data_IF_867176195118
#
_entry.id   IF_867176195118
#
_cell.length_a   1.000
_cell.length_b   1.000
_cell.length_c   1.000
_cell.angle_alpha   90.00
_cell.angle_beta   90.00
_cell.angle_gamma   90.00
#
_symmetry.space_group_name_H-M   'P 1'
#
loop_
_entity.id
_entity.type
_entity.pdbx_description
1 polymer ?
#
# COMPACT_ATOMS: atom_id res chain seq x y z
N UNK A 1 -22.48 -72.28 -21.83
CA UNK A 1 -22.76 -71.56 -20.88
C UNK A 1 -21.96 -70.65 -20.33
N UNK A 2 -20.51 -70.51 -20.95
CA UNK A 2 -19.46 -70.22 -20.34
C UNK A 2 -18.13 -69.80 -21.24
N UNK A 3 -19.06 -69.34 -22.50
CA UNK A 3 -17.57 -68.61 -23.59
C UNK A 3 -18.72 -67.54 -24.44
N UNK A 4 -19.01 -66.50 -23.49
CA UNK A 4 -20.27 -65.49 -24.34
C UNK A 4 -19.64 -64.19 -23.59
N UNK A 5 -19.22 -64.23 -22.11
CA UNK A 5 -19.03 -63.49 -21.37
C UNK A 5 -17.66 -62.36 -21.31
N UNK A 6 -17.01 -62.81 -22.12
CA UNK A 6 -15.92 -62.33 -22.33
C UNK A 6 -15.31 -61.44 -23.58
N UNK A 7 -16.08 -61.36 -23.98
CA UNK A 7 -16.12 -60.04 -25.68
C UNK A 7 -16.86 -58.90 -25.22
N UNK A 8 -17.41 -58.23 -24.22
CA UNK A 8 -18.24 -57.03 -24.25
C UNK A 8 -17.39 -55.99 -23.53
N UNK A 9 -15.84 -55.57 -23.93
CA UNK A 9 -15.18 -54.40 -23.68
C UNK A 9 -14.60 -53.82 -24.98
N UNK A 10 -15.22 -53.28 -25.39
CA UNK A 10 -15.29 -52.29 -26.76
C UNK A 10 -14.45 -50.79 -26.47
N UNK A 11 -13.08 -50.65 -26.72
CA UNK A 11 -12.10 -49.47 -26.40
C UNK A 11 -12.92 -48.72 -26.82
N UNK A 12 -13.55 -48.19 -27.73
CA UNK A 12 -14.14 -47.28 -27.99
C UNK A 12 -14.96 -46.28 -27.00
N UNK A 13 -15.60 -46.99 -26.02
CA UNK A 13 -16.35 -46.35 -25.54
C UNK A 13 -15.54 -45.81 -23.87
N UNK A 14 -14.24 -46.18 -23.82
CA UNK A 14 -13.24 -45.56 -23.18
C UNK A 14 -12.63 -44.54 -23.33
N UNK A 15 -12.30 -44.72 -24.58
CA UNK A 15 -11.48 -43.13 -25.65
C UNK A 15 -12.49 -41.73 -25.43
N UNK A 16 -13.79 -42.15 -25.60
CA UNK A 16 -14.94 -41.31 -25.92
C UNK A 16 -15.10 -40.60 -24.09
N UNK A 17 -15.06 -40.86 -23.47
CA UNK A 17 -15.18 -40.76 -21.97
C UNK A 17 -13.84 -39.36 -21.63
N UNK A 18 -12.51 -40.44 -22.01
CA UNK A 18 -11.92 -39.72 -22.00
C UNK A 18 -11.40 -38.23 -22.69
N UNK A 19 -12.15 -37.92 -23.57
CA UNK A 19 -12.08 -36.93 -24.95
C UNK A 19 -13.08 -36.07 -24.24
N UNK A 20 -13.95 -36.20 -23.38
CA UNK A 20 -15.16 -35.07 -23.13
C UNK A 20 -14.69 -35.08 -21.41
N UNK A 21 -13.47 -35.66 -20.61
CA UNK A 21 -13.10 -34.88 -19.66
C UNK A 21 -12.36 -33.92 -20.19
N UNK A 22 -11.43 -33.55 -20.93
CA UNK A 22 -10.19 -33.48 -20.91
C UNK A 22 -10.09 -31.65 -21.51
N UNK A 23 -11.27 -31.72 -22.78
CA UNK A 23 -12.07 -30.41 -23.44
C UNK A 23 -12.61 -29.49 -21.77
N UNK A 24 -12.77 -29.86 -21.07
CA UNK A 24 -13.78 -29.53 -19.81
C UNK A 24 -12.64 -28.70 -18.73
N UNK A 25 -11.58 -29.31 -19.21
CA UNK A 25 -10.78 -28.46 -17.76
C UNK A 25 -10.34 -27.44 -18.38
N UNK A 26 -9.94 -27.07 -19.70
CA UNK A 26 -9.19 -26.35 -20.40
C UNK A 26 -9.93 -24.87 -20.80
N UNK A 27 -11.14 -24.68 -20.11
CA UNK A 27 -11.73 -23.14 -20.23
C UNK A 27 -11.94 -23.06 -18.81
N UNK A 28 -11.34 -23.60 -17.80
CA UNK A 28 -11.54 -23.05 -16.68
C UNK A 28 -10.28 -22.16 -15.84
N UNK A 29 -9.21 -21.73 -16.64
CA UNK A 29 -8.13 -21.10 -16.63
C UNK A 29 -8.04 -19.95 -16.97
N UNK A 30 -8.71 -19.21 -17.89
CA UNK A 30 -9.40 -17.56 -17.15
C UNK A 30 -9.22 -16.98 -15.72
N UNK A 31 -8.14 -17.05 -14.93
CA UNK A 31 -7.99 -16.37 -13.72
C UNK A 31 -8.34 -14.71 -14.39
N UNK A 32 -9.58 -14.26 -13.68
CA UNK A 32 -9.82 -12.65 -13.55
C UNK A 32 -8.98 -12.52 -12.81
N UNK A 33 -8.09 -12.09 -13.67
CA UNK A 33 -6.94 -10.96 -13.24
C UNK A 33 -7.75 -9.35 -12.87
N UNK A 34 -8.59 -9.20 -11.80
CA UNK A 34 -9.12 -7.94 -10.97
C UNK A 34 -8.55 -7.40 -11.20
N UNK A 35 -8.24 -6.16 -11.82
CA UNK A 35 -7.38 -5.36 -11.99
C UNK A 35 -7.65 -4.79 -10.04
N UNK A 36 -6.37 -4.85 -9.52
CA UNK A 36 -6.46 -4.38 -8.42
C UNK A 36 -7.27 -3.22 -7.94
N UNK A 37 -8.26 -3.15 -7.32
CA UNK A 37 -8.53 -1.67 -7.28
C UNK A 37 -7.70 -1.42 -6.03
N UNK A 38 -7.12 -0.29 -6.35
CA UNK A 38 -5.84 0.26 -4.99
C UNK A 38 -6.84 0.71 -4.03
N UNK A 39 -5.95 -0.11 -2.88
CA UNK A 39 -7.14 -0.11 -1.40
C UNK A 39 -7.17 1.45 -1.43
N UNK A 40 -8.05 1.72 -0.60
CA UNK A 40 -8.81 2.89 0.19
C UNK A 40 -7.11 4.04 0.59
N UNK A 41 -6.39 3.38 1.63
CA UNK A 41 -5.35 3.58 2.07
C UNK A 41 -4.16 3.99 0.85
N UNK A 42 -3.52 3.23 0.36
CA UNK A 42 -3.20 3.70 -0.79
C UNK A 42 -3.66 4.97 -1.96
N UNK A 43 -4.67 4.88 -2.18
CA UNK A 43 -5.83 5.89 -2.92
C UNK A 43 -5.51 7.20 -1.82
N UNK A 44 -5.93 7.26 -0.59
CA UNK A 44 -5.77 8.44 0.35
C UNK A 44 -3.84 8.99 0.14
N UNK A 45 -3.41 7.71 0.40
CA UNK A 45 -1.80 8.43 0.60
C UNK A 45 -1.41 9.06 -1.05
N UNK A 46 -1.61 8.20 -2.15
CA UNK A 46 -1.13 8.94 -3.16
C UNK A 46 -1.78 9.82 -4.01
N UNK A 47 -3.54 10.28 -3.39
CA UNK A 47 -4.05 11.58 -3.53
C UNK A 47 -3.86 12.73 -2.49
N UNK A 48 -3.59 12.66 -1.27
CA UNK A 48 -3.45 13.36 -0.39
C UNK A 48 -2.02 13.44 0.35
N UNK A 49 -1.29 12.77 0.55
CA UNK A 49 -0.17 12.56 1.16
C UNK A 49 1.56 12.88 0.58
N UNK A 50 1.46 12.07 -0.61
CA UNK A 50 2.28 11.98 -1.41
C UNK A 50 2.59 13.18 -1.96
N UNK A 51 1.36 14.28 -2.51
CA UNK A 51 1.80 15.55 -2.77
C UNK A 51 2.21 16.46 -2.09
N UNK A 52 1.66 16.23 -0.60
CA UNK A 52 1.95 17.25 0.68
C UNK A 52 3.60 16.96 0.80
N UNK A 53 4.33 15.64 0.80
CA UNK A 53 5.34 14.99 1.43
C UNK A 53 6.35 15.55 0.09
N UNK A 54 5.79 15.51 -0.95
CA UNK A 54 6.69 15.76 -2.35
C UNK A 54 6.91 17.17 -2.76
N UNK A 55 6.25 18.20 -1.91
CA UNK A 55 6.18 19.77 -1.95
C UNK A 55 6.80 20.20 -1.24
N UNK A 56 6.40 19.64 0.10
CA UNK A 56 6.75 20.33 1.09
C UNK A 56 7.75 19.94 1.65
N UNK A 57 8.24 18.84 2.00
CA UNK A 57 9.11 18.06 2.55
C UNK A 57 10.43 17.56 2.04
N UNK A 58 10.45 17.16 1.28
CA UNK A 58 11.34 16.31 0.23
C UNK A 58 12.73 17.41 0.28
N UNK A 59 12.20 18.31 -0.14
CA UNK A 59 13.59 19.55 -0.63
C UNK A 59 14.69 19.30 0.67
N UNK A 60 14.43 19.76 1.96
CA UNK A 60 14.67 19.39 2.78
C UNK A 60 15.15 17.89 3.83
N UNK A 61 14.25 17.17 3.56
CA UNK A 61 14.49 15.88 4.40
C UNK A 61 14.22 14.97 3.77
N UNK A 62 14.69 14.73 2.32
CA UNK A 62 15.14 13.65 1.36
C UNK A 62 16.10 13.80 1.25
N UNK A 63 17.53 13.96 0.31
CA UNK A 63 18.45 13.83 0.26
C UNK A 63 19.89 14.45 1.20
N UNK A 64 19.25 15.70 1.59
CA UNK A 64 19.64 16.91 2.52
C UNK A 64 19.46 16.17 3.77
N UNK A 65 18.55 15.64 4.21
CA UNK A 65 18.36 14.71 5.88
C UNK A 65 18.50 16.30 6.88
N UNK A 66 17.99 17.19 6.51
CA UNK A 66 17.76 18.18 7.73
C UNK A 66 17.68 18.04 8.87
N UNK A 67 18.13 18.42 10.33
CA UNK A 67 17.95 17.76 11.28
C UNK A 67 17.77 15.95 11.37
N UNK A 68 18.71 15.58 10.76
CA UNK A 68 18.86 13.73 10.68
C UNK A 68 17.62 13.63 10.21
N UNK A 69 16.93 13.98 9.34
CA UNK A 69 15.51 13.41 9.33
C UNK A 69 15.29 13.11 7.79
N UNK A 70 14.63 12.21 7.51
CA UNK A 70 14.37 11.48 6.61
C UNK A 70 12.99 11.43 5.98
N UNK A 71 12.33 11.87 5.69
CA UNK A 71 10.77 11.74 5.36
C UNK A 71 10.50 11.27 3.56
N UNK A 72 11.21 10.77 2.78
CA UNK A 72 11.28 10.37 1.53
C UNK A 72 11.28 8.67 1.87
N UNK A 73 11.07 7.96 2.84
CA UNK A 73 11.19 6.52 2.97
C UNK A 73 10.50 6.54 4.24
N UNK A 74 10.05 5.39 4.40
CA UNK A 74 9.06 4.25 5.44
C UNK A 74 10.01 4.83 6.74
N UNK A 75 11.81 3.91 6.84
CA UNK A 75 12.18 3.95 7.36
C UNK A 75 12.98 4.71 7.94
N UNK A 76 13.11 6.02 7.50
CA UNK A 76 13.24 7.32 7.83
C UNK A 76 12.42 7.87 8.59
N UNK A 77 11.29 7.83 8.13
CA UNK A 77 10.35 8.60 8.97
C UNK A 77 9.91 7.86 11.00
N UNK A 78 10.14 6.25 10.62
CA UNK A 78 10.15 5.74 11.99
C UNK A 78 11.16 5.89 12.62
N UNK A 79 12.18 6.10 12.53
CA UNK A 79 14.07 6.52 12.60
C UNK A 79 13.56 7.57 13.40
N UNK A 80 12.71 8.29 12.75
CA UNK A 80 13.11 10.29 13.01
C UNK A 80 14.71 11.03 12.51
N UNK A 81 14.99 12.23 13.46
CA UNK A 81 15.83 12.87 13.07
C UNK A 81 16.50 12.98 14.88
N UNK A 82 17.21 14.36 14.73
CA UNK A 82 18.18 14.69 15.93
C UNK A 82 17.27 15.22 17.45
N UNK A 83 15.38 15.73 16.77
CA UNK A 83 15.07 15.92 17.91
C UNK A 83 13.84 14.70 17.96
N UNK A 84 14.12 13.01 17.79
CA UNK A 84 13.31 12.38 17.62
C UNK A 84 12.93 12.25 16.85
N UNK A 85 11.95 10.99 17.24
CA UNK A 85 11.05 10.24 15.92
C UNK A 85 9.62 10.86 15.70
N UNK A 86 9.76 11.18 14.29
CA UNK A 86 8.61 11.66 13.26
C UNK A 86 7.86 11.59 13.49
N UNK A 87 7.10 9.81 13.52
CA UNK A 87 5.92 9.56 13.20
C UNK A 87 5.92 8.08 14.41
N UNK A 88 4.82 8.22 14.56
CA UNK A 88 4.65 6.81 15.37
C UNK A 88 3.18 6.10 14.57
N UNK A 89 3.15 4.91 14.04
CA UNK A 89 2.05 4.70 13.29
C UNK A 89 1.14 4.51 14.24
N UNK A 90 -0.40 4.51 13.97
CA UNK A 90 -1.41 4.37 14.46
C UNK A 90 -1.47 5.06 15.89
N UNK A 91 -0.42 6.17 15.91
CA UNK A 91 -0.51 7.22 17.15
C UNK A 91 -0.03 8.88 16.44
N UNK A 92 -0.96 9.60 16.30
CA UNK A 92 -0.64 10.57 15.87
C UNK A 92 -0.63 11.86 16.74
N UNK A 93 -1.09 11.48 17.82
CA UNK A 93 -1.39 12.54 19.40
C UNK A 93 0.01 12.84 19.79
N UNK A 94 0.31 14.14 19.49
CA UNK A 94 1.90 14.61 19.87
C UNK A 94 2.72 14.51 19.39
N UNK A 95 2.82 14.36 17.87
CA UNK A 95 4.15 14.14 17.24
C UNK A 95 4.94 14.94 16.52
N UNK A 96 6.39 15.32 16.44
CA UNK A 96 6.81 16.38 16.33
C UNK A 96 6.51 16.48 15.13
N UNK A 97 6.31 15.98 13.98
CA UNK A 97 6.17 16.09 12.57
C UNK A 97 4.53 17.25 12.94
N UNK A 98 3.67 17.15 13.12
CA UNK A 98 2.57 17.61 13.51
C UNK A 98 2.42 19.08 14.42
N UNK A 99 3.33 18.97 15.03
CA UNK A 99 3.64 20.05 16.03
C UNK A 99 4.39 21.23 14.86
N UNK A 100 6.04 20.81 14.60
CA UNK A 100 6.72 21.50 13.75
C UNK A 100 5.88 22.16 12.27
N UNK A 101 4.69 21.48 11.60
CA UNK A 101 3.99 21.84 10.93
C UNK A 101 2.67 22.93 11.07
N UNK A 102 2.65 22.82 12.47
CA UNK A 102 1.47 23.36 12.75
C UNK A 102 1.52 24.62 13.12
N UNK A 103 2.87 25.14 13.08
CA UNK A 103 3.68 26.39 13.01
C UNK A 103 2.96 27.09 14.40
N UNK A 104 2.98 26.30 15.25
CA UNK A 104 2.97 26.96 16.91
C UNK A 104 4.15 26.99 18.11
N UNK A 105 4.98 26.75 17.16
CA UNK A 105 6.72 26.57 17.72
C UNK A 105 7.18 27.56 16.65
N UNK A 106 7.33 28.71 17.35
CA UNK A 106 8.47 29.84 16.56
C UNK A 106 9.44 29.37 16.10
N UNK A 107 10.09 28.36 16.92
CA UNK A 107 11.96 27.75 16.53
C UNK A 107 11.73 26.84 15.75
N UNK A 108 10.33 26.26 15.32
CA UNK A 108 10.45 25.21 14.33
C UNK A 108 9.29 25.60 12.75
N UNK A 109 10.13 26.98 12.52
CA UNK A 109 9.27 27.45 10.94
C UNK A 109 9.60 26.58 9.49
N UNK A 110 8.94 24.92 9.84
CA UNK A 110 9.05 24.23 8.56
C UNK A 110 7.36 23.98 8.32
N UNK A 111 7.02 24.18 7.08
CA UNK A 111 7.84 23.88 5.92
C UNK A 111 7.80 25.65 5.71
N UNK A 112 9.50 26.08 4.72
CA UNK A 112 9.78 26.98 4.96
C UNK A 112 8.61 28.19 3.86
N UNK A 113 7.80 26.98 3.69
CA UNK A 113 6.69 28.25 2.36
C UNK A 113 5.70 28.36 3.73
N UNK A 114 5.27 28.29 4.76
CA UNK A 114 4.69 28.61 5.73
C UNK A 114 3.84 27.37 5.99
N UNK A 115 2.73 27.63 7.39
CA UNK A 115 1.98 26.53 8.17
C UNK A 115 1.25 25.87 6.97
N UNK A 116 1.13 24.36 7.33
CA UNK A 116 0.07 23.72 6.85
C UNK A 116 -1.15 24.29 7.22
N UNK A 117 -2.01 24.06 6.00
CA UNK A 117 -3.56 24.64 5.98
C UNK A 117 -4.13 23.32 7.00
N UNK A 118 -5.09 23.90 7.67
CA UNK A 118 -5.96 22.84 8.57
C UNK A 118 -6.39 21.00 8.04
N UNK A 119 -6.61 21.22 6.20
CA UNK A 119 -7.13 20.30 5.69
C UNK A 119 -6.05 19.45 5.70
N UNK A 120 -4.60 19.84 5.32
CA UNK A 120 -3.60 19.16 5.20
C UNK A 120 -3.01 18.66 6.19
N UNK A 121 -3.20 19.71 7.35
CA UNK A 121 -2.64 18.62 8.97
C UNK A 121 -3.47 17.49 9.81
N UNK A 122 -5.14 17.93 8.88
CA UNK A 122 -5.81 16.54 8.99
C UNK A 122 -5.61 15.21 8.48
N UNK A 123 -5.28 15.45 7.09
CA UNK A 123 -5.25 14.35 6.09
C UNK A 123 -3.88 13.77 6.72
N UNK A 124 -2.66 14.29 7.46
CA UNK A 124 -1.76 13.85 7.66
C UNK A 124 -1.63 13.16 9.19
N UNK A 125 -2.54 13.85 10.04
CA UNK A 125 -2.46 13.23 11.35
C UNK A 125 -3.87 11.99 10.69
N UNK A 126 -4.61 12.01 10.09
CA UNK A 126 -5.34 10.66 9.20
C UNK A 126 -4.37 9.61 9.31
N UNK A 127 -3.27 9.56 8.04
CA UNK A 127 -2.53 8.83 7.74
C UNK A 127 -1.98 8.00 8.66
N UNK A 128 -1.28 8.85 9.68
CA UNK A 128 -0.66 8.59 10.84
C UNK A 128 -1.23 7.61 11.57
N UNK A 129 -2.68 7.98 12.12
CA UNK A 129 -3.43 7.03 12.83
C UNK A 129 -4.07 5.88 12.17
N UNK A 130 -3.90 5.90 10.61
CA UNK A 130 -4.15 4.79 9.91
C UNK A 130 -3.01 3.56 9.80
N UNK A 131 -1.66 3.86 10.30
CA UNK A 131 -0.47 2.84 10.61
C UNK A 131 0.49 3.76 9.42
N UNK A 132 0.39 5.04 8.86
CA UNK A 132 1.54 5.67 8.02
C UNK A 132 1.90 4.22 6.55
N UNK A 133 0.38 4.14 6.53
CA UNK A 133 1.38 2.78 4.61
C UNK A 133 0.54 3.81 4.02
#
# INVERSE_FOLDING_TARGET
MLLDQMLNFSPKRLYLAMFVRHFMVLLAFTSLSHPGQADEHTFFFESRIRPLLTQLCWECHSRNAEGGLRLNSREGMLKGGDRGTAIHPGAASKILLLDAVSGKDDDLKIPPEGKLSRREIKDLKQWIDQGAV
#
